data_IF_473926419459
#
_entry.id   IF_473926419459
#
_cell.length_a   1.000
_cell.length_b   1.000
_cell.length_c   1.000
_cell.angle_alpha   90.00
_cell.angle_beta   90.00
_cell.angle_gamma   90.00
#
_symmetry.space_group_name_H-M   'P 1'
#
loop_
_entity.id
_entity.type
_entity.pdbx_description
1 polymer ?
#
# COMPACT_ATOMS: atom_id res chain seq x y z
N UNK A 1 -8.85 42.20 5.02
CA UNK A 1 -7.84 41.46 4.36
C UNK A 1 -7.34 40.48 5.18
N UNK A 2 -8.31 38.94 6.08
CA UNK A 2 -7.86 38.08 6.52
C UNK A 2 -6.72 37.15 6.29
N UNK A 3 -5.86 37.28 7.65
CA UNK A 3 -4.60 36.44 7.42
C UNK A 3 -5.06 34.81 7.46
N UNK A 4 -5.59 33.87 6.70
CA UNK A 4 -5.66 33.08 6.90
C UNK A 4 -4.12 32.08 6.75
N UNK A 5 -3.88 31.88 8.55
CA UNK A 5 -2.85 31.33 8.88
C UNK A 5 -3.54 29.62 8.86
N UNK A 6 -2.27 29.29 8.08
CA UNK A 6 -2.32 27.72 7.39
C UNK A 6 -1.40 27.09 8.44
N UNK A 7 -2.96 26.80 9.42
CA UNK A 7 -2.99 25.80 10.19
C UNK A 7 -1.72 24.73 9.42
N UNK A 8 -0.53 24.45 9.45
CA UNK A 8 0.46 23.37 9.64
C UNK A 8 -0.51 22.09 10.15
N UNK A 9 -1.17 21.21 10.07
CA UNK A 9 -1.96 19.92 10.78
C UNK A 9 -0.71 19.29 10.47
N UNK A 10 0.17 19.25 12.33
CA UNK A 10 0.99 17.93 11.92
C UNK A 10 0.09 16.35 11.80
N UNK A 11 0.49 16.07 10.64
CA UNK A 11 0.13 14.89 10.54
C UNK A 11 0.70 14.23 10.74
N UNK A 12 0.04 13.09 11.91
CA UNK A 12 0.58 12.08 12.73
C UNK A 12 0.67 10.62 11.85
N UNK A 13 1.84 10.48 10.83
CA UNK A 13 1.79 9.52 9.35
C UNK A 13 2.17 8.46 10.24
N UNK A 14 2.23 7.33 10.28
CA UNK A 14 3.55 6.09 10.49
C UNK A 14 2.91 4.87 9.34
N UNK A 15 4.16 4.25 8.96
CA UNK A 15 3.74 3.20 8.22
C UNK A 15 3.93 1.74 8.95
N UNK A 16 3.11 0.86 8.54
CA UNK A 16 3.25 -0.32 9.25
C UNK A 16 3.00 -1.53 8.45
N UNK A 17 3.31 -2.57 9.19
CA UNK A 17 2.34 -3.38 7.99
C UNK A 17 0.78 -4.06 8.05
N UNK A 18 -0.01 -4.46 7.18
CA UNK A 18 -1.19 -4.79 7.46
C UNK A 18 -1.48 -5.76 8.48
N UNK A 19 -2.42 -5.55 9.18
CA UNK A 19 -2.98 -6.35 10.39
C UNK A 19 -4.27 -7.06 9.56
N UNK A 20 -4.30 -8.73 10.11
CA UNK A 20 -5.42 -9.58 9.79
C UNK A 20 -6.72 -9.14 10.74
N UNK A 21 -7.65 -9.11 9.26
CA UNK A 21 -8.90 -8.06 9.63
C UNK A 21 -9.61 -6.55 9.13
N UNK A 22 -8.41 -6.60 9.09
CA UNK A 22 -8.53 -4.87 7.74
C UNK A 22 -8.64 -4.90 6.38
N UNK A 23 -9.14 -6.27 6.11
CA UNK A 23 -9.30 -6.82 4.54
C UNK A 23 -10.49 -5.44 4.10
N UNK A 24 -11.52 -5.24 4.54
CA UNK A 24 -12.47 -4.37 4.23
C UNK A 24 -12.07 -3.21 4.31
N UNK A 25 -11.31 -2.68 4.88
CA UNK A 25 -11.27 -1.25 5.20
C UNK A 25 -10.08 -0.82 3.67
N UNK A 26 -8.90 -1.99 3.80
CA UNK A 26 -8.05 -1.86 2.56
C UNK A 26 -9.08 -2.44 1.43
N UNK A 27 -9.69 -2.70 1.25
CA UNK A 27 -10.78 -2.68 0.14
C UNK A 27 -11.29 -1.34 -0.15
N UNK A 28 -12.08 -0.87 0.82
CA UNK A 28 -12.70 0.26 0.96
C UNK A 28 -12.33 1.14 0.23
N UNK A 29 -10.25 1.72 0.92
CA UNK A 29 -9.66 2.52 0.84
C UNK A 29 -9.24 2.57 -0.70
N UNK A 30 -9.05 1.37 -1.35
CA UNK A 30 -8.77 0.89 -2.96
C UNK A 30 -9.38 1.42 -3.66
N UNK A 31 -11.25 1.08 -3.12
CA UNK A 31 -11.94 1.14 -4.17
C UNK A 31 -12.57 2.62 -4.19
N UNK A 32 -12.22 3.68 -2.78
CA UNK A 32 -11.89 5.18 -3.04
C UNK A 32 -11.09 5.89 -3.68
N UNK A 33 -9.48 5.29 -3.80
CA UNK A 33 -8.39 5.72 -4.79
C UNK A 33 -8.55 5.33 -6.59
N UNK A 34 -9.33 4.18 -6.26
CA UNK A 34 -9.25 3.52 -7.91
C UNK A 34 -10.93 3.72 -8.51
N UNK A 35 -11.79 4.32 -7.81
CA UNK A 35 -13.55 4.03 -8.40
C UNK A 35 -13.90 2.74 -7.96
N UNK A 36 -13.54 1.73 -8.76
CA UNK A 36 -13.58 0.23 -8.29
C UNK A 36 -11.97 -0.58 -9.04
N UNK A 37 -11.65 -0.66 -7.60
CA UNK A 37 -10.36 -1.88 -7.79
C UNK A 37 -10.94 -3.29 -6.99
N UNK A 38 -12.32 -3.73 -6.50
CA UNK A 38 -12.78 -4.63 -6.86
C UNK A 38 -13.31 -5.36 -5.47
N UNK A 39 -13.15 -6.35 -4.82
CA UNK A 39 -13.89 -6.85 -3.85
C UNK A 39 -13.12 -7.40 -2.84
N UNK A 40 -13.47 -7.98 -1.67
CA UNK A 40 -13.16 -9.06 -0.43
C UNK A 40 -12.78 -10.27 -1.67
N UNK A 41 -13.51 -10.62 -2.43
CA UNK A 41 -13.10 -12.36 -2.74
C UNK A 41 -11.86 -12.05 -3.88
N UNK A 42 -11.64 -10.47 -4.25
CA UNK A 42 -10.63 -10.22 -5.08
C UNK A 42 -9.50 -10.08 -4.44
N UNK A 43 -9.38 -9.81 -3.00
CA UNK A 43 -8.54 -9.09 -2.27
C UNK A 43 -7.89 -10.71 -1.93
N UNK A 44 -8.70 -11.60 -1.18
CA UNK A 44 -8.54 -12.80 -0.73
C UNK A 44 -7.34 -13.38 -1.58
N UNK A 45 -7.72 -13.69 -2.97
CA UNK A 45 -7.43 -14.09 -4.44
C UNK A 45 -5.72 -13.68 -4.63
N UNK A 46 -5.87 -12.48 -4.48
CA UNK A 46 -4.93 -11.66 -5.00
C UNK A 46 -3.24 -11.92 -3.50
N UNK A 47 -3.77 -11.72 -2.64
CA UNK A 47 -3.02 -11.86 -1.37
C UNK A 47 -3.15 -13.31 -0.45
N UNK A 48 -4.01 -13.42 0.62
CA UNK A 48 -4.26 -14.51 1.36
C UNK A 48 -4.04 -15.64 1.10
N UNK A 49 -4.48 -16.22 -0.52
CA UNK A 49 -4.42 -16.96 -1.14
C UNK A 49 -3.65 -17.16 -2.12
N UNK A 50 -2.87 -16.05 -2.46
CA UNK A 50 -1.39 -16.39 -3.17
C UNK A 50 -0.17 -17.25 -2.74
N UNK A 51 0.30 -18.17 -3.42
CA UNK A 51 1.06 -19.02 -2.50
C UNK A 51 2.07 -18.63 -2.12
N UNK A 52 2.87 -17.10 -2.12
CA UNK A 52 4.03 -17.06 -1.44
C UNK A 52 3.65 -15.06 -1.00
N UNK A 53 2.50 -15.41 -0.64
CA UNK A 53 1.91 -14.58 0.17
C UNK A 53 2.47 -14.22 1.51
N UNK A 54 3.17 -13.05 2.13
CA UNK A 54 3.68 -12.79 3.43
C UNK A 54 2.78 -11.55 4.32
N UNK A 55 2.32 -10.97 5.18
CA UNK A 55 1.74 -10.59 5.46
C UNK A 55 2.14 -9.45 5.39
N UNK A 56 4.15 -9.73 6.35
CA UNK A 56 4.31 -8.29 6.26
C UNK A 56 4.80 -7.78 4.91
N UNK A 57 4.48 -8.08 3.78
CA UNK A 57 4.54 -7.47 2.37
C UNK A 57 3.48 -6.35 2.56
N UNK A 58 2.43 -6.08 2.85
CA UNK A 58 1.57 -5.72 2.62
C UNK A 58 1.98 -4.06 3.35
N UNK A 59 1.89 -2.97 2.92
CA UNK A 59 2.45 -1.71 3.72
C UNK A 59 1.39 -0.84 3.72
N UNK A 60 0.56 -0.09 4.79
CA UNK A 60 -0.28 0.57 5.46
C UNK A 60 0.53 1.72 5.57
N UNK A 61 0.34 3.14 5.11
CA UNK A 61 0.29 4.20 5.46
C UNK A 61 -1.25 5.15 6.68
N UNK A 62 -0.78 5.35 7.82
CA UNK A 62 -1.79 5.62 8.72
C UNK A 62 -1.88 6.90 9.53
N UNK A 63 -2.89 7.22 9.34
CA UNK A 63 -2.94 8.97 9.91
C UNK A 63 -4.19 8.61 11.23
N UNK A 64 -4.13 8.86 12.05
CA UNK A 64 -5.08 8.92 13.08
C UNK A 64 -6.15 7.57 13.22
N UNK A 65 -5.58 6.56 13.00
CA UNK A 65 -6.28 5.15 12.85
C UNK A 65 -6.69 5.21 11.28
N UNK A 66 -6.94 6.15 10.26
CA UNK A 66 -7.59 5.50 9.14
C UNK A 66 -6.16 5.57 8.18
N UNK A 67 -6.54 4.60 7.15
CA UNK A 67 -5.74 4.11 6.32
C UNK A 67 -6.09 5.24 5.40
N UNK A 68 -4.21 5.71 4.69
CA UNK A 68 -4.52 6.72 3.82
C UNK A 68 -3.39 6.65 2.36
N UNK A 69 -2.41 5.31 3.14
CA UNK A 69 -2.15 5.12 2.08
C UNK A 69 -1.93 3.36 2.21
N UNK A 70 -1.46 2.37 1.27
CA UNK A 70 -1.51 1.31 1.07
C UNK A 70 -0.33 0.69 -0.06
N UNK A 71 0.71 -0.38 0.29
CA UNK A 71 1.08 -1.03 -1.44
C UNK A 71 1.01 -2.57 -0.54
N UNK A 72 1.04 -3.06 -1.77
CA UNK A 72 1.25 -4.73 -1.74
C UNK A 72 3.08 -5.02 -2.51
N UNK A 73 3.75 -5.78 -1.91
CA UNK A 73 4.68 -6.34 -2.70
C UNK A 73 4.83 -7.85 -2.82
N UNK A 74 4.39 -8.19 -4.22
CA UNK A 74 4.81 -9.41 -4.34
C UNK A 74 5.90 -10.15 -4.60
N UNK A 75 6.42 -11.15 -3.68
CA UNK A 75 7.42 -12.35 -4.18
C UNK A 75 7.51 -13.27 -5.14
N UNK A 76 8.26 -13.79 -6.24
CA UNK A 76 8.07 -14.24 -7.15
C UNK A 76 9.27 -14.67 -8.33
N UNK A 77 9.34 -15.66 -8.28
CA UNK A 77 10.60 -16.38 -9.51
C UNK A 77 10.51 -15.79 -11.04
N UNK A 78 11.14 -15.06 -11.33
CA UNK A 78 11.17 -14.76 -12.99
C UNK A 78 11.46 -15.94 -14.01
N UNK A 79 11.20 -16.15 -14.85
CA UNK A 79 11.64 -16.83 -15.81
C UNK A 79 12.09 -15.72 -17.13
N UNK A 80 13.72 -15.79 -17.09
CA UNK A 80 13.90 -14.60 -18.14
C UNK A 80 14.95 -15.24 -19.00
N UNK A 81 14.31 -15.43 -20.62
CA UNK A 81 15.55 -15.86 -21.25
C UNK A 81 17.40 -16.58 -20.73
N UNK A 82 17.18 -18.06 -20.50
CA UNK A 82 18.32 -18.75 -20.37
C UNK A 82 18.59 -18.29 -19.10
N UNK A 83 17.73 -18.08 -18.05
CA UNK A 83 17.75 -17.83 -16.43
C UNK A 83 16.65 -18.12 -15.70
N UNK A 84 16.89 -19.30 -15.36
CA UNK A 84 15.14 -19.52 -14.35
C UNK A 84 15.61 -18.81 -13.26
N UNK A 85 14.14 -18.59 -12.30
CA UNK A 85 14.06 -18.82 -11.22
C UNK A 85 14.69 -17.16 -10.69
N UNK A 86 14.71 -16.58 -10.90
CA UNK A 86 15.18 -14.79 -10.86
C UNK A 86 14.15 -14.06 -9.95
N UNK A 87 14.78 -14.51 -7.86
CA UNK A 87 14.05 -13.75 -7.22
C UNK A 87 13.56 -12.47 -7.48
N UNK A 88 12.00 -11.52 -7.65
CA UNK A 88 11.88 -10.54 -7.60
C UNK A 88 10.37 -10.26 -6.56
N UNK A 89 10.76 -8.87 -6.31
CA UNK A 89 9.22 -8.57 -6.04
C UNK A 89 9.07 -7.35 -7.04
N UNK A 90 7.38 -7.74 -7.14
CA UNK A 90 6.77 -7.06 -7.05
C UNK A 90 5.57 -5.86 -6.70
N UNK A 91 5.44 -4.44 -6.87
CA UNK A 91 4.57 -3.78 -6.08
C UNK A 91 3.66 -3.30 -6.97
N UNK A 92 2.46 -4.08 -6.08
CA UNK A 92 0.84 -4.16 -6.54
C UNK A 92 0.32 -3.30 -5.54
N UNK A 93 -0.69 -2.83 -6.78
CA UNK A 93 -2.12 -1.73 -5.66
C UNK A 93 -1.72 -0.67 -4.61
N UNK A 94 -0.59 0.31 -5.03
CA UNK A 94 0.22 1.00 -4.75
C UNK A 94 -0.96 2.40 -4.38
N UNK A 95 -1.43 2.90 -3.69
CA UNK A 95 -2.18 3.80 -3.56
C UNK A 95 -2.00 5.00 -2.52
N UNK A 96 -2.54 6.32 -2.75
CA UNK A 96 -2.53 7.19 -1.86
C UNK A 96 -3.99 7.99 -2.06
N UNK A 97 -4.25 8.28 -0.74
CA UNK A 97 -5.81 8.39 -0.59
C UNK A 97 -5.63 9.91 -1.11
N UNK A 98 -6.50 10.62 -2.21
CA UNK A 98 -6.79 12.09 -2.67
C UNK A 98 -6.26 12.78 -2.14
N UNK A 99 -6.97 13.35 -0.52
CA UNK A 99 -6.57 14.30 -0.03
C UNK A 99 -5.36 15.09 0.30
N UNK A 100 -4.31 13.38 0.50
CA UNK A 100 -2.97 13.23 1.02
C UNK A 100 -1.85 13.17 0.11
N UNK A 101 -2.58 13.62 -1.47
CA UNK A 101 -1.45 13.39 -2.51
C UNK A 101 -0.79 14.64 -2.27
N UNK A 102 0.55 14.16 -3.57
CA UNK A 102 1.62 15.46 -3.03
C UNK A 102 2.51 15.45 -1.92
N UNK A 103 2.58 14.89 -0.82
CA UNK A 103 2.66 15.03 -0.03
C UNK A 103 4.07 14.49 0.39
N UNK A 104 4.49 13.98 -0.53
CA UNK A 104 5.39 12.50 -0.82
C UNK A 104 5.54 11.14 0.11
N UNK A 105 4.18 11.30 0.36
CA UNK A 105 4.00 10.02 0.67
C UNK A 105 3.87 8.63 0.28
N UNK A 106 4.21 8.40 -1.27
CA UNK A 106 4.25 7.34 -1.88
C UNK A 106 5.76 7.35 -2.16
N UNK A 107 6.42 8.47 -2.08
CA UNK A 107 7.92 8.13 -2.00
C UNK A 107 8.21 7.36 -1.26
N UNK A 108 8.23 8.26 0.07
CA UNK A 108 8.28 6.88 1.58
C UNK A 108 7.82 5.45 1.52
N UNK A 109 6.91 5.26 1.37
CA UNK A 109 6.39 4.06 0.90
C UNK A 109 7.48 3.20 -0.18
N UNK A 110 7.98 4.26 -1.21
CA UNK A 110 9.03 3.36 -1.90
C UNK A 110 9.90 3.32 -1.34
N UNK A 111 11.01 3.49 -0.46
CA UNK A 111 12.05 3.99 0.74
C UNK A 111 11.83 2.67 1.15
N UNK A 112 10.60 2.57 1.67
CA UNK A 112 10.49 1.48 2.81
C UNK A 112 10.91 0.45 2.28
N UNK A 113 9.31 0.08 0.99
CA UNK A 113 9.74 -1.24 0.16
C UNK A 113 11.21 -1.99 -0.09
N UNK A 114 12.28 -0.72 -0.42
CA UNK A 114 13.19 -0.89 -1.21
C UNK A 114 13.93 -1.54 -0.64
N UNK A 115 13.82 -1.50 1.20
CA UNK A 115 14.78 -1.86 2.24
C UNK A 115 14.13 -3.68 2.77
N UNK A 116 13.04 -3.83 2.37
CA UNK A 116 12.11 -5.28 2.85
C UNK A 116 12.77 -6.11 1.26
N UNK A 117 12.41 -5.28 0.47
CA UNK A 117 13.03 -6.29 -0.95
C UNK A 117 14.32 -6.18 -1.48
#
# INVERSE_FOLDING_TARGET
MSSAKSQVLEHNIAIRPYQIGEEAQIVDFLNLCYGQWGTLAKWEGLYPQYPTFDKDSVFIIEENGEIVGHRGLHFRNLVVRHRDNIPTATLGDTAIHPLYRSLGLYARLHEVTLRVA
#
